data_IF_794874123086
#
_entry.id   IF_794874123086
#
_cell.length_a   1.000
_cell.length_b   1.000
_cell.length_c   1.000
_cell.angle_alpha   90.00
_cell.angle_beta   90.00
_cell.angle_gamma   90.00
#
_symmetry.space_group_name_H-M   'P 1'
#
loop_
_entity.id
_entity.type
_entity.pdbx_description
1 polymer ?
#
# COMPACT_ATOMS: atom_id res chain seq x y z
N UNK A 1 11.64 -17.08 18.12
CA UNK A 1 11.34 -18.27 17.58
C UNK A 1 11.37 -17.39 15.92
N UNK A 2 12.09 -18.55 15.20
CA UNK A 2 12.44 -18.29 13.43
C UNK A 2 11.15 -18.04 12.17
N UNK A 3 10.90 -17.24 11.31
CA UNK A 3 10.06 -17.04 9.99
C UNK A 3 9.30 -18.08 9.78
N UNK A 4 8.90 -18.72 10.98
CA UNK A 4 7.80 -20.02 10.12
C UNK A 4 6.61 -20.01 10.50
N UNK A 5 5.84 -18.60 10.90
CA UNK A 5 4.25 -18.20 11.11
C UNK A 5 3.98 -17.50 9.82
N UNK A 6 4.37 -17.78 8.71
CA UNK A 6 3.93 -17.37 7.59
C UNK A 6 4.35 -17.64 6.06
N UNK A 7 3.43 -18.40 5.62
CA UNK A 7 3.98 -19.21 4.26
C UNK A 7 3.30 -18.49 2.84
N UNK A 8 4.50 -19.16 1.65
CA UNK A 8 3.80 -18.29 0.61
C UNK A 8 2.68 -18.83 0.43
N UNK A 9 2.07 -20.00 0.41
CA UNK A 9 1.03 -20.98 0.33
C UNK A 9 -0.28 -20.22 0.90
N UNK A 10 0.02 -19.76 2.13
CA UNK A 10 -1.02 -18.93 3.21
C UNK A 10 -1.00 -17.77 2.69
N UNK A 11 -0.10 -16.86 2.39
CA UNK A 11 -0.14 -15.63 1.99
C UNK A 11 -0.99 -15.42 0.53
N UNK A 12 -0.81 -16.27 -0.77
CA UNK A 12 -1.72 -16.67 -1.81
C UNK A 12 -2.72 -17.25 -2.12
N UNK A 13 -3.51 -17.83 -0.75
CA UNK A 13 -4.76 -18.13 -0.88
C UNK A 13 -5.49 -17.39 -0.76
N UNK A 14 -6.63 -18.03 -1.17
CA UNK A 14 -8.10 -17.37 -2.25
C UNK A 14 -8.56 -16.79 -1.20
N UNK A 15 -9.42 -15.99 -0.86
CA UNK A 15 -10.48 -15.40 0.22
C UNK A 15 -11.26 -14.25 -0.08
N UNK A 16 -12.46 -14.41 0.40
CA UNK A 16 -13.19 -13.45 0.13
C UNK A 16 -12.46 -12.15 0.78
N UNK A 17 -13.11 -11.08 0.72
CA UNK A 17 -12.59 -9.73 1.19
C UNK A 17 -12.94 -9.78 2.53
N UNK A 18 -14.07 -10.06 3.18
CA UNK A 18 -13.48 -10.25 5.03
C UNK A 18 -13.03 -10.95 5.53
N UNK A 19 -13.11 -12.27 5.07
CA UNK A 19 -11.83 -13.34 5.33
C UNK A 19 -10.38 -12.88 4.98
N UNK A 20 -10.23 -11.89 4.41
CA UNK A 20 -8.81 -11.85 3.96
C UNK A 20 -8.34 -10.63 5.01
N UNK A 21 -9.13 -9.90 5.19
CA UNK A 21 -9.30 -9.10 6.29
C UNK A 21 -8.74 -9.32 7.09
N UNK A 22 -9.97 -10.46 7.75
CA UNK A 22 -9.90 -10.53 9.64
C UNK A 22 -8.59 -11.57 9.47
N UNK A 23 -8.44 -12.56 8.14
CA UNK A 23 -7.36 -13.30 8.16
C UNK A 23 -6.36 -12.51 8.65
N UNK A 24 -5.51 -11.52 8.11
CA UNK A 24 -4.44 -10.19 7.96
C UNK A 24 -4.41 -9.76 9.03
N UNK A 25 -5.36 -9.37 10.38
CA UNK A 25 -5.74 -8.53 11.07
C UNK A 25 -4.97 -9.39 12.21
N UNK A 26 -5.30 -10.88 12.14
CA UNK A 26 -4.96 -11.83 13.20
C UNK A 26 -3.81 -12.62 12.59
N UNK A 27 -3.14 -12.22 11.41
CA UNK A 27 -1.70 -12.93 11.30
C UNK A 27 -0.86 -11.66 11.70
N UNK A 28 -1.09 -10.13 11.49
CA UNK A 28 -0.17 -9.17 11.82
C UNK A 28 -0.28 -9.45 13.14
N UNK A 29 -1.17 -9.28 14.01
CA UNK A 29 -1.14 -9.16 15.27
C UNK A 29 -0.18 -10.51 15.65
N UNK A 30 -0.60 -11.64 15.52
CA UNK A 30 0.44 -13.02 15.97
C UNK A 30 1.99 -12.71 15.24
N UNK A 31 1.60 -12.55 14.35
CA UNK A 31 3.60 -11.90 14.28
C UNK A 31 4.52 -10.83 15.03
N UNK A 32 3.29 -9.78 15.09
CA UNK A 32 4.32 -8.99 16.12
C UNK A 32 3.95 -9.33 17.33
N UNK A 33 3.10 -10.09 18.22
CA UNK A 33 3.42 -10.62 19.45
C UNK A 33 4.91 -11.21 20.11
N UNK A 34 5.71 -11.44 18.87
CA UNK A 34 7.51 -11.10 19.54
C UNK A 34 8.45 -10.47 18.53
N UNK A 35 9.31 -10.20 19.46
CA UNK A 35 10.02 -9.25 19.13
C UNK A 35 10.66 -9.21 17.60
N UNK A 36 10.99 -10.33 17.72
CA UNK A 36 11.68 -10.59 15.91
C UNK A 36 10.70 -10.20 14.63
N UNK A 37 9.42 -10.98 15.22
CA UNK A 37 7.84 -10.63 14.14
C UNK A 37 7.43 -9.46 13.56
N UNK A 38 7.64 -8.79 14.69
CA UNK A 38 7.56 -7.24 15.27
C UNK A 38 8.73 -6.36 14.02
N UNK A 39 9.66 -7.01 14.51
CA UNK A 39 11.15 -6.06 13.73
C UNK A 39 10.81 -6.64 12.17
N UNK A 40 10.79 -7.94 11.88
CA UNK A 40 10.33 -8.09 10.26
C UNK A 40 9.09 -7.24 9.72
N UNK A 41 8.25 -7.64 10.80
CA UNK A 41 6.79 -6.23 10.31
C UNK A 41 7.06 -4.65 10.14
N UNK A 42 8.22 -4.26 11.31
CA UNK A 42 8.58 -2.88 10.67
C UNK A 42 9.34 -2.53 9.76
N UNK A 43 10.29 -3.23 9.74
CA UNK A 43 11.44 -3.71 8.60
C UNK A 43 11.45 -4.02 7.45
N UNK A 44 9.62 -4.71 7.35
CA UNK A 44 9.70 -5.38 5.72
C UNK A 44 10.44 -6.62 5.68
N UNK A 45 10.68 -7.17 6.31
CA UNK A 45 11.33 -8.50 5.82
C UNK A 45 10.86 -9.65 5.57
N UNK A 46 11.71 -10.34 4.96
CA UNK A 46 11.27 -11.91 4.28
C UNK A 46 9.34 -11.68 3.97
N UNK A 47 9.03 -12.58 4.26
CA UNK A 47 7.38 -12.62 3.75
C UNK A 47 6.51 -11.66 4.52
N UNK A 48 7.16 -10.24 5.47
CA UNK A 48 6.44 -9.40 5.80
C UNK A 48 6.10 -8.50 4.86
N UNK A 49 7.18 -8.05 4.22
CA UNK A 49 7.26 -7.74 3.41
C UNK A 49 6.17 -7.74 2.09
N UNK A 50 6.09 -8.82 1.60
CA UNK A 50 5.24 -9.10 0.97
C UNK A 50 3.23 -8.63 1.63
N UNK A 51 3.38 -9.52 2.99
CA UNK A 51 2.31 -9.27 3.64
C UNK A 51 1.46 -7.66 3.74
N UNK A 52 2.74 -7.05 4.00
CA UNK A 52 2.53 -5.12 4.11
C UNK A 52 2.52 -4.09 3.18
N UNK A 53 3.22 -5.05 1.82
CA UNK A 53 3.39 -4.17 1.01
C UNK A 53 2.04 -4.11 -0.34
N UNK A 54 1.67 -5.86 -0.15
CA UNK A 54 0.69 -5.99 -1.60
C UNK A 54 -0.20 -6.86 -1.00
N UNK A 55 -0.21 -7.67 0.81
CA UNK A 55 -1.71 -8.50 1.11
C UNK A 55 -2.27 -6.87 1.80
N UNK A 56 -1.67 -6.54 2.53
CA UNK A 56 -2.61 -5.57 3.00
C UNK A 56 -3.18 -4.50 2.41
N UNK A 57 -2.36 -3.70 1.53
CA UNK A 57 -3.26 -2.74 1.08
C UNK A 57 -4.70 -3.46 0.03
N UNK A 58 -4.35 -4.49 -0.43
CA UNK A 58 -5.42 -5.31 -0.91
C UNK A 58 -6.51 -6.07 -0.13
N UNK A 59 -6.34 -6.07 0.76
CA UNK A 59 -7.71 -6.48 2.15
C UNK A 59 -8.63 -4.92 2.39
N UNK A 60 -7.55 -3.87 2.52
CA UNK A 60 -8.14 -2.84 2.50
C UNK A 60 -8.98 -2.44 1.73
N UNK A 61 -8.59 -2.29 0.63
CA UNK A 61 -9.12 -2.14 -1.00
C UNK A 61 -10.15 -3.31 -1.16
N UNK A 62 -10.27 -4.39 -0.67
CA UNK A 62 -11.48 -5.16 -1.00
C UNK A 62 -12.88 -4.90 0.19
N UNK A 63 -12.31 -5.00 1.06
CA UNK A 63 -13.40 -4.54 1.82
C UNK A 63 -14.01 -3.06 1.47
N UNK A 64 -13.54 -2.05 1.03
CA UNK A 64 -14.08 -0.60 0.64
C UNK A 64 -14.54 -1.22 -0.78
N UNK A 65 -14.01 -1.49 -1.45
CA UNK A 65 -14.85 -1.77 -2.59
C UNK A 65 -16.08 -3.01 -2.89
N UNK A 66 -16.00 -4.08 -2.28
CA UNK A 66 -16.71 -5.14 -2.10
C UNK A 66 -17.12 -5.11 -1.30
N UNK A 67 -16.94 -5.13 0.24
CA UNK A 67 -18.02 -5.22 1.27
C UNK A 67 -17.24 -6.78 1.69
N UNK A 68 -18.65 -7.10 2.19
CA UNK A 68 -18.80 -8.57 2.86
C UNK A 68 -19.12 -9.41 1.57
N UNK A 69 -19.07 -8.97 0.28
CA UNK A 69 -19.99 -10.30 -0.76
C UNK A 69 -18.60 -11.06 -0.92
N UNK A 70 -19.81 -12.17 -0.50
CA UNK A 70 -18.55 -13.88 -1.06
C UNK A 70 -18.78 -14.44 -1.89
N UNK A 71 -19.27 -13.43 -3.08
CA UNK A 71 -19.11 -14.14 -4.56
C UNK A 71 -18.40 -13.10 -5.13
N UNK A 72 -17.08 -12.24 -3.96
CA UNK A 72 -16.04 -11.60 -4.74
C UNK A 72 -14.24 -12.39 -3.93
N UNK A 73 -13.78 -13.12 -4.67
CA UNK A 73 -12.68 -13.69 -4.41
C UNK A 73 -11.13 -13.10 -4.79
N UNK A 74 -10.49 -12.45 -3.88
CA UNK A 74 -9.29 -12.21 -3.72
C UNK A 74 -7.94 -13.12 -3.56
N UNK A 75 -6.89 -13.26 -4.51
CA UNK A 75 -5.99 -13.60 -4.63
C UNK A 75 -4.24 -13.42 -4.53
N UNK A 76 -3.73 -13.16 -3.37
CA UNK A 76 -2.45 -12.39 -3.66
C UNK A 76 -1.22 -13.42 -4.78
N UNK A 77 -0.85 -13.10 -5.44
CA UNK A 77 0.18 -13.50 -5.87
C UNK A 77 1.59 -13.14 -5.99
N UNK A 78 2.38 -13.76 -5.65
CA UNK A 78 4.02 -13.41 -4.98
C UNK A 78 4.95 -14.47 -6.03
N UNK A 79 5.27 -13.69 -7.12
CA UNK A 79 5.85 -14.27 -8.06
C UNK A 79 6.35 -13.00 -8.87
N UNK A 80 7.24 -13.13 -10.24
CA UNK A 80 7.70 -12.51 -10.78
C UNK A 80 6.66 -11.87 -12.11
N UNK A 81 5.50 -11.93 -12.01
CA UNK A 81 4.56 -11.54 -12.80
C UNK A 81 3.65 -10.15 -12.84
N UNK A 82 3.62 -9.29 -13.77
CA UNK A 82 3.57 -7.66 -13.65
C UNK A 82 2.14 -7.68 -12.85
N UNK A 83 1.52 -8.32 -11.75
CA UNK A 83 0.32 -7.94 -10.94
C UNK A 83 0.98 -8.20 -9.74
N UNK A 84 0.03 -8.06 -8.81
CA UNK A 84 0.12 -8.26 -6.97
C UNK A 84 -0.91 -9.22 -6.61
N UNK A 85 -2.02 -9.08 -7.40
CA UNK A 85 -3.25 -9.76 -7.27
C UNK A 85 -4.47 -9.91 -8.48
N UNK A 86 -4.80 -11.37 -7.64
CA UNK A 86 -6.54 -11.15 -9.27
C UNK A 86 -7.44 -11.33 -8.03
N UNK A 87 -8.37 -10.90 -8.88
CA UNK A 87 -9.55 -10.70 -8.43
C UNK A 87 -11.10 -11.24 -9.18
N UNK A 88 -11.44 -12.57 -8.73
CA UNK A 88 -12.59 -13.09 -9.16
C UNK A 88 -13.77 -12.89 -8.82
N UNK A 89 -14.94 -12.24 -9.73
CA UNK A 89 -16.16 -11.87 -9.71
C UNK A 89 -17.27 -13.05 -10.02
N UNK A 90 -17.52 -14.00 -9.20
CA UNK A 90 -18.56 -15.03 -9.55
C UNK A 90 -20.13 -14.60 -9.66
N UNK A 91 -20.35 -13.28 -9.56
CA UNK A 91 -21.80 -12.61 -9.80
C UNK A 91 -22.07 -12.80 -11.39
N UNK A 92 -21.03 -12.84 -11.43
CA UNK A 92 -21.49 -13.06 -13.64
C UNK A 92 -21.43 -14.14 -14.13
N UNK A 93 -21.62 -14.63 -15.45
CA UNK A 93 -21.67 -16.32 -15.95
C UNK A 93 -21.26 -16.12 -17.31
N UNK A 94 -20.21 -16.58 -18.02
CA UNK A 94 -19.30 -16.93 -16.87
C UNK A 94 -18.57 -15.81 -15.71
N UNK A 95 -18.11 -16.48 -14.68
CA UNK A 95 -17.21 -15.93 -13.69
C UNK A 95 -16.05 -14.52 -14.08
N UNK A 96 -16.12 -13.05 -13.83
CA UNK A 96 -15.04 -12.42 -14.54
C UNK A 96 -13.90 -12.54 -13.79
N UNK A 97 -12.91 -12.24 -14.32
CA UNK A 97 -11.04 -12.14 -13.99
C UNK A 97 -10.92 -10.80 -13.99
N UNK A 98 -9.85 -10.18 -13.39
CA UNK A 98 -9.56 -8.81 -12.83
C UNK A 98 -7.94 -9.17 -12.47
N UNK A 99 -7.11 -8.09 -12.64
CA UNK A 99 -5.72 -8.25 -12.04
C UNK A 99 -5.74 -7.13 -11.58
N UNK A 100 -4.91 -6.93 -10.14
CA UNK A 100 -4.77 -5.97 -9.39
C UNK A 100 -2.76 -5.64 -9.28
N UNK A 101 -2.86 -4.42 -10.01
CA UNK A 101 -1.15 -4.03 -9.46
C UNK A 101 -1.71 -3.53 -8.07
N UNK A 102 -0.46 -3.10 -6.87
CA UNK A 102 -0.56 -2.35 -6.32
C UNK A 102 0.98 -1.42 -6.12
N UNK A 103 0.50 -0.29 -5.21
CA UNK A 103 2.15 0.49 -5.04
C UNK A 103 1.49 1.42 -3.97
N UNK A 104 2.86 2.50 -3.19
CA UNK A 104 2.52 3.16 -1.98
C UNK A 104 3.19 4.55 -2.30
N UNK A 105 2.75 5.14 -1.65
CA UNK A 105 3.50 6.51 -1.81
C UNK A 105 4.37 6.68 -0.40
N UNK A 106 4.99 6.33 -0.57
CA UNK A 106 6.62 6.02 0.77
C UNK A 106 7.25 6.87 0.45
N UNK A 107 7.98 7.75 1.28
CA UNK A 107 9.09 8.26 1.20
C UNK A 107 10.53 7.99 0.78
N UNK A 108 10.62 6.36 0.88
CA UNK A 108 11.29 5.66 0.58
C UNK A 108 12.17 5.73 1.67
N UNK A 109 13.53 5.49 1.46
CA UNK A 109 14.46 4.97 2.34
C UNK A 109 14.18 5.95 3.68
N UNK A 110 13.84 7.42 4.01
CA UNK A 110 13.29 7.74 5.17
C UNK A 110 11.95 7.23 5.73
N UNK A 111 11.50 6.72 5.28
CA UNK A 111 10.24 5.83 6.17
C UNK A 111 11.08 4.41 6.15
N UNK A 112 11.98 3.61 5.99
CA UNK A 112 12.08 2.47 6.25
C UNK A 112 13.23 3.00 7.78
N UNK A 113 14.18 4.41 7.04
CA UNK A 113 14.76 4.28 8.71
C UNK A 113 14.00 5.05 9.97
N UNK A 114 13.14 5.70 9.67
CA UNK A 114 11.85 6.17 10.38
C UNK A 114 11.62 4.64 11.41
N UNK A 115 11.46 3.45 10.48
CA UNK A 115 10.78 2.36 11.33
C UNK A 115 11.83 2.05 11.92
N UNK A 116 13.08 2.09 11.47
CA UNK A 116 14.55 1.50 12.16
C UNK A 116 14.71 2.17 13.49
N UNK A 117 14.30 3.50 13.43
CA UNK A 117 14.52 4.21 14.86
C UNK A 117 12.81 3.84 15.71
N UNK A 118 12.06 3.52 15.27
CA UNK A 118 10.77 3.29 16.12
C UNK A 118 10.65 2.03 16.10
N UNK A 119 11.91 0.56 15.77
CA UNK A 119 11.70 -0.36 16.25
C UNK A 119 13.07 -0.49 17.94
N UNK A 120 13.82 0.57 17.52
CA UNK A 120 15.12 0.86 18.01
C UNK A 120 14.85 1.46 19.53
N UNK A 121 14.42 2.76 19.48
CA UNK A 121 13.74 3.24 20.60
C UNK A 121 12.56 3.30 21.13
N UNK A 122 11.41 2.64 20.33
CA UNK A 122 9.93 2.18 20.85
C UNK A 122 9.49 3.67 20.29
N UNK A 123 9.56 4.74 19.73
CA UNK A 123 9.16 5.86 19.53
C UNK A 123 9.86 6.30 18.10
N UNK A 124 9.33 7.22 17.20
CA UNK A 124 9.74 7.92 16.09
C UNK A 124 8.89 8.97 15.82
N UNK A 125 9.56 10.42 15.68
CA UNK A 125 8.91 11.33 14.68
C UNK A 125 8.99 11.33 13.69
N UNK A 126 6.88 11.54 13.40
CA UNK A 126 6.38 11.70 11.93
C UNK A 126 7.33 12.90 11.07
N UNK A 127 7.29 13.61 11.10
CA UNK A 127 7.70 14.41 10.51
C UNK A 127 9.52 15.41 11.36
N UNK A 128 10.28 15.41 10.27
CA UNK A 128 11.56 16.12 10.81
C UNK A 128 12.65 15.64 9.93
N UNK A 129 13.92 16.08 9.92
CA UNK A 129 14.95 15.74 9.23
C UNK A 129 15.32 13.83 9.45
N UNK A 130 15.27 13.50 8.60
CA UNK A 130 15.78 11.62 9.16
C UNK A 130 17.77 12.23 9.01
N UNK A 131 18.27 11.32 10.08
CA UNK A 131 20.00 11.49 9.74
C UNK A 131 20.20 10.06 9.67
N UNK A 132 20.74 9.60 9.42
CA UNK A 132 22.21 7.91 9.45
C UNK A 132 23.57 8.47 9.64
N UNK A 133 24.06 7.44 11.09
CA UNK A 133 25.56 7.25 10.75
C UNK A 133 25.72 5.58 10.49
N UNK A 134 26.95 5.33 9.91
CA UNK A 134 27.04 4.11 9.95
C UNK A 134 26.51 3.57 8.78
N UNK A 135 26.10 1.81 9.07
CA UNK A 135 25.63 0.88 8.37
C UNK A 135 25.27 -0.05 9.13
N UNK A 136 24.15 -1.09 7.88
CA UNK A 136 23.75 -1.97 8.79
C UNK A 136 25.24 -2.90 9.71
N UNK A 137 26.58 -3.09 8.97
CA UNK A 137 27.29 -3.85 9.03
C UNK A 137 28.15 -3.39 10.25
N UNK A 138 28.17 -1.84 10.63
CA UNK A 138 28.84 -1.39 11.78
C UNK A 138 28.30 -0.31 12.68
N UNK A 139 26.85 -0.99 12.37
CA UNK A 139 25.94 0.04 13.42
C UNK A 139 25.41 0.79 12.98
N UNK A 140 23.86 1.06 12.55
CA UNK A 140 23.45 1.86 11.79
C UNK A 140 22.65 2.94 13.56
N UNK A 141 22.75 4.14 13.09
CA UNK A 141 22.29 4.79 14.37
C UNK A 141 21.05 5.42 13.17
N UNK A 142 20.08 5.94 13.88
CA UNK A 142 19.37 6.52 13.19
C UNK A 142 19.09 7.65 14.10
N UNK A 143 18.43 9.06 13.64
CA UNK A 143 17.89 10.04 14.40
C UNK A 143 17.32 10.85 13.65
N UNK A 144 15.78 11.36 14.01
CA UNK A 144 14.96 11.89 13.49
C UNK A 144 14.62 13.32 14.56
N UNK A 145 14.58 14.05 13.87
CA UNK A 145 14.60 15.45 14.75
C UNK A 145 13.00 16.01 14.24
N UNK A 146 12.47 16.23 15.53
CA UNK A 146 11.20 16.80 15.92
C UNK A 146 10.53 18.03 14.64
N UNK A 147 10.12 17.96 14.12
CA UNK A 147 9.81 19.55 13.11
C UNK A 147 8.37 19.93 13.12
N UNK A 148 7.94 20.81 14.00
CA UNK A 148 6.70 21.45 13.44
C UNK A 148 6.21 21.70 12.40
N UNK A 149 5.68 21.31 10.92
CA UNK A 149 5.01 21.37 9.74
C UNK A 149 4.10 21.48 9.42
N UNK A 150 3.71 23.04 8.35
CA UNK A 150 2.60 23.14 8.01
C UNK A 150 1.40 22.14 7.32
N UNK A 151 0.24 22.32 7.72
CA UNK A 151 -0.01 20.99 7.30
C UNK A 151 -0.46 20.78 5.90
N UNK A 152 -0.33 21.92 4.78
CA UNK A 152 -0.27 22.03 3.68
C UNK A 152 0.65 21.43 2.74
N UNK A 153 2.16 21.88 3.66
CA UNK A 153 3.28 21.30 3.33
C UNK A 153 2.89 19.76 2.89
N UNK A 154 2.90 19.07 4.03
CA UNK A 154 2.11 17.63 4.57
C UNK A 154 1.59 17.44 3.20
N UNK A 155 0.16 17.92 3.16
CA UNK A 155 -0.40 17.31 1.95
C UNK A 155 -0.10 17.41 0.17
N UNK A 156 0.61 18.39 0.40
CA UNK A 156 1.22 18.67 -0.78
C UNK A 156 2.87 17.82 -0.91
N UNK A 157 2.82 17.23 -0.30
CA UNK A 157 4.40 15.79 -0.44
C UNK A 157 4.21 14.81 -0.51
N UNK A 158 2.74 14.86 0.25
CA UNK A 158 1.68 13.51 0.14
C UNK A 158 1.40 13.09 -1.31
N UNK A 159 0.50 13.97 -1.83
CA UNK A 159 -0.04 14.45 -3.28
C UNK A 159 1.33 14.32 -4.38
N UNK A 160 2.51 14.14 -4.30
CA UNK A 160 3.67 14.77 -4.79
C UNK A 160 3.99 13.10 -5.05
N UNK A 161 4.41 12.43 -3.80
CA UNK A 161 4.29 10.95 -3.52
C UNK A 161 3.77 10.05 -4.34
N UNK A 162 2.08 10.34 -4.40
CA UNK A 162 1.39 9.81 -4.99
C UNK A 162 1.76 10.01 -6.77
N UNK A 163 1.74 11.31 -7.14
CA UNK A 163 2.17 11.26 -8.43
C UNK A 163 3.50 10.22 -9.00
N UNK A 164 4.41 10.09 -8.12
CA UNK A 164 5.71 9.78 -8.12
C UNK A 164 5.84 8.40 -8.26
N UNK A 165 4.38 8.26 -6.95
CA UNK A 165 4.34 6.15 -7.74
C UNK A 165 4.16 5.96 -9.03
N UNK A 166 3.02 7.06 -9.54
CA UNK A 166 2.22 6.75 -10.71
C UNK A 166 3.07 6.76 -11.82
N UNK A 167 4.22 7.73 -11.63
CA UNK A 167 5.20 8.19 -12.73
C UNK A 167 5.93 6.70 -13.17
N UNK A 168 6.25 6.73 -12.15
CA UNK A 168 6.79 4.67 -11.73
C UNK A 168 6.68 3.51 -12.30
N UNK A 169 4.72 3.87 -12.70
CA UNK A 169 4.07 2.29 -13.16
C UNK A 169 4.13 2.97 -14.72
N UNK A 170 4.01 4.14 -14.97
CA UNK A 170 3.51 5.24 -16.16
C UNK A 170 4.72 4.32 -17.28
N UNK A 171 3.88 3.90 -18.35
CA UNK A 171 4.32 3.28 -19.65
C UNK A 171 5.05 2.02 -19.77
N UNK A 172 4.56 1.20 -18.65
CA UNK A 172 5.18 -0.36 -18.56
C UNK A 172 3.53 -1.11 -19.00
N UNK A 173 3.65 -2.28 -19.36
CA UNK A 173 3.03 -2.95 -19.86
C UNK A 173 2.23 -3.82 -18.26
N UNK A 174 0.79 -3.88 -18.77
CA UNK A 174 0.18 -4.91 -17.74
C UNK A 174 -0.82 -5.75 -18.21
N UNK A 175 -1.24 -6.60 -18.13
CA UNK A 175 -2.50 -7.50 -18.46
C UNK A 175 -3.42 -7.01 -18.95
N UNK A 176 -4.39 -7.16 -19.63
CA UNK A 176 -5.91 -6.85 -20.03
C UNK A 176 -6.37 -6.77 -18.65
N UNK A 177 -7.67 -5.60 -18.49
CA UNK A 177 -8.38 -5.46 -17.23
C UNK A 177 -7.76 -5.15 -15.88
N UNK A 178 -6.36 -5.15 -16.28
CA UNK A 178 -5.04 -4.56 -14.68
C UNK A 178 -5.87 -3.32 -14.12
N UNK A 179 -6.50 -3.47 -13.03
CA UNK A 179 -6.60 -2.22 -11.88
C UNK A 179 -5.03 -1.93 -11.16
N UNK A 180 -5.16 -0.27 -10.48
CA UNK A 180 -4.16 0.05 -9.83
C UNK A 180 -4.18 0.67 -8.79
N UNK A 181 -3.87 -0.10 -7.64
CA UNK A 181 -3.89 0.45 -6.26
C UNK A 181 -2.90 1.42 -5.85
N UNK A 182 -3.68 2.51 -5.43
CA UNK A 182 -2.54 3.10 -4.28
C UNK A 182 -2.78 3.23 -3.09
N UNK A 183 -2.27 2.71 -2.56
CA UNK A 183 -1.98 2.91 -1.07
C UNK A 183 -1.36 4.22 -0.29
N UNK A 184 -2.23 5.09 0.60
CA UNK A 184 -1.57 6.37 0.79
C UNK A 184 -1.74 6.90 2.13
N UNK A 185 -1.39 7.39 2.75
CA UNK A 185 -1.56 8.14 4.40
C UNK A 185 -2.07 9.20 4.17
N UNK A 186 -3.96 8.92 4.51
CA UNK A 186 -5.06 9.86 4.55
C UNK A 186 -4.77 10.70 5.87
N UNK A 187 -3.88 10.71 6.52
CA UNK A 187 -4.02 11.45 8.17
C UNK A 187 -5.00 12.24 8.45
N UNK A 188 -5.76 12.91 9.08
CA UNK A 188 -6.64 13.75 9.69
C UNK A 188 -5.97 14.99 8.70
N UNK A 189 -4.46 15.28 8.93
CA UNK A 189 -4.08 16.86 8.09
C UNK A 189 -3.89 16.58 7.00
N UNK A 190 -3.77 15.36 6.63
CA UNK A 190 -4.36 15.66 4.67
C UNK A 190 -5.47 16.19 4.41
N UNK A 191 -6.54 15.37 5.51
CA UNK A 191 -7.60 15.47 4.88
C UNK A 191 -8.30 17.20 5.18
N UNK A 192 -7.96 17.69 6.35
CA UNK A 192 -8.15 19.09 6.52
C UNK A 192 -7.83 19.86 5.44
N UNK A 193 -6.73 19.53 4.42
CA UNK A 193 -6.16 20.26 3.72
C UNK A 193 -6.70 20.16 2.05
N UNK A 194 -6.59 18.66 1.78
CA UNK A 194 -7.53 17.99 0.59
C UNK A 194 -8.95 17.07 0.59
N UNK A 195 -9.66 17.71 0.45
CA UNK A 195 -10.86 17.23 0.30
C UNK A 195 -11.14 16.49 -0.80
N UNK A 196 -12.18 15.92 -1.15
CA UNK A 196 -12.40 14.86 -2.11
C UNK A 196 -11.83 15.42 -3.68
N UNK A 197 -12.98 17.05 -3.47
CA UNK A 197 -12.62 17.50 -4.91
C UNK A 197 -11.77 18.31 -5.23
N UNK A 198 -10.80 18.55 -4.51
CA UNK A 198 -9.17 18.61 -4.62
C UNK A 198 -8.37 17.63 -4.78
N UNK A 199 -9.14 16.17 -3.93
CA UNK A 199 -7.86 15.42 -4.59
C UNK A 199 -8.92 14.63 -6.26
N UNK A 200 -9.90 14.85 -7.00
CA UNK A 200 -10.27 14.50 -7.95
C UNK A 200 -9.55 15.37 -8.74
N UNK A 201 -9.19 16.95 -9.16
CA UNK A 201 -8.86 17.89 -9.63
C UNK A 201 -7.30 17.75 -9.91
N UNK A 202 -6.66 17.33 -8.69
CA UNK A 202 -5.29 16.85 -8.31
C UNK A 202 -5.23 15.26 -9.77
N UNK A 203 -5.94 14.44 -9.76
CA UNK A 203 -5.56 13.00 -10.20
C UNK A 203 -5.82 13.47 -11.87
N UNK A 204 -7.25 14.22 -11.97
CA UNK A 204 -7.46 14.98 -13.22
C UNK A 204 -6.45 15.51 -14.07
N UNK A 205 -6.22 16.45 -13.37
CA UNK A 205 -5.11 17.19 -13.92
C UNK A 205 -3.22 16.82 -14.26
N UNK A 206 -3.13 15.73 -13.35
CA UNK A 206 -1.39 15.50 -13.17
C UNK A 206 -1.63 13.89 -13.54
N UNK A 207 -2.47 13.06 -12.88
CA UNK A 207 -1.90 11.72 -13.06
C UNK A 207 -2.52 11.35 -14.23
N UNK A 208 -4.29 11.48 -14.58
CA UNK A 208 -4.76 10.95 -16.01
C UNK A 208 -4.28 11.49 -16.88
N UNK A 209 -3.32 12.50 -17.45
CA UNK A 209 -2.54 12.54 -18.44
C UNK A 209 -1.18 11.54 -18.51
N UNK A 210 -0.86 11.13 -18.14
CA UNK A 210 0.26 9.91 -17.57
C UNK A 210 0.05 8.79 -18.57
N UNK A 211 0.59 8.21 -19.49
CA UNK A 211 0.63 6.86 -20.20
C UNK A 211 0.27 5.86 -18.75
N UNK A 212 -0.64 5.56 -18.57
CA UNK A 212 -1.10 4.79 -17.64
C UNK A 212 -1.96 3.18 -18.62
N UNK A 213 -1.31 2.00 -18.46
CA UNK A 213 -1.52 1.15 -18.69
C UNK A 213 -3.03 0.37 -18.34
N UNK A 214 -3.33 0.34 -17.30
CA UNK A 214 -4.34 0.41 -16.42
C UNK A 214 -5.96 0.57 -16.57
N UNK A 215 -6.55 -0.36 -16.54
CA UNK A 215 -8.40 0.49 -16.85
C UNK A 215 -9.11 1.08 -15.29
N UNK A 216 -8.91 0.77 -14.19
CA UNK A 216 -9.00 1.41 -13.53
C UNK A 216 -8.05 2.30 -12.17
N UNK A 217 -7.78 3.36 -11.45
CA UNK A 217 -6.89 3.84 -10.82
C UNK A 217 -7.78 3.72 -9.37
N UNK A 218 -7.26 3.50 -8.58
CA UNK A 218 -8.04 3.48 -6.68
C UNK A 218 -6.87 3.94 -6.14
N UNK A 219 -7.31 5.04 -6.00
CA UNK A 219 -6.61 5.82 -4.07
C UNK A 219 -7.25 5.71 -3.34
N UNK A 220 -6.67 4.72 -2.50
CA UNK A 220 -6.77 3.80 -0.87
C UNK A 220 -6.29 4.33 0.22
N UNK A 221 -6.46 5.68 0.84
CA UNK A 221 -5.85 5.76 2.20
C UNK A 221 -5.95 4.84 3.04
N UNK A 222 -5.01 5.07 4.24
CA UNK A 222 -5.01 4.06 5.05
C UNK A 222 -6.23 3.96 6.07
N UNK A 223 -6.64 5.26 6.35
CA UNK A 223 -7.90 5.71 7.19
C UNK A 223 -9.28 5.62 6.68
N UNK A 224 -9.70 6.47 5.58
CA UNK A 224 -11.02 6.88 5.24
C UNK A 224 -11.02 6.98 4.31
N UNK A 225 -9.86 7.43 2.92
CA UNK A 225 -10.14 7.89 1.97
C UNK A 225 -10.12 6.81 0.36
N UNK A 226 -11.44 6.88 -0.56
CA UNK A 226 -11.42 6.21 -1.13
C UNK A 226 -12.02 6.27 -2.74
N UNK A 227 -11.07 6.72 -3.35
CA UNK A 227 -11.46 7.26 -5.00
C UNK A 227 -11.42 5.97 -6.01
N UNK A 228 -12.14 6.25 -6.98
CA UNK A 228 -11.95 5.59 -7.90
C UNK A 228 -12.13 5.56 -8.94
N UNK A 229 -11.00 5.77 -10.38
CA UNK A 229 -10.90 6.64 -11.66
C UNK A 229 -10.96 5.97 -12.65
N UNK A 230 -11.32 5.85 -13.64
CA UNK A 230 -11.75 4.89 -14.79
C UNK A 230 -10.30 5.82 -16.01
N UNK A 231 -9.49 4.51 -16.06
CA UNK A 231 -8.72 5.63 -17.44
C UNK A 231 -9.35 4.83 -18.67
N UNK A 232 -9.97 5.50 -18.87
CA UNK A 232 -10.43 5.66 -20.76
C UNK A 232 -9.24 5.77 -21.68
N UNK A 233 -8.97 4.98 -21.90
CA UNK A 233 -8.56 4.65 -23.23
C UNK A 233 -9.29 5.12 -24.27
N UNK A 234 -9.32 6.23 -25.02
CA UNK A 234 -9.98 6.64 -25.95
C UNK A 234 -9.39 5.31 -27.28
N UNK A 235 -10.88 4.82 -27.33
CA UNK A 235 -10.89 3.20 -28.91
C UNK A 235 -10.25 4.39 -30.15
#
# INVERSE_FOLDING_TARGET
MSNKDISKEELTKKRTPSELHSWLNRRIEQIGSTDEGLEDLRLHRGLAKQLMEEVYPLALFGCRKFGNNDQILMQPIIGNQNYDAVVTDLRTKPASQSYVEITQSHEGENDYLRMVALHKHGYVFKYGTVSKTGTQKTGLEVSVQAEAVEVAKVAKNELGRILDALKRKAGKDYPANTSLIIIFDDTLHFQEVVDSAKLDNFVNTHILTLDLKFSTLYLVGQKNVFREFSISKGA
#
